data_IF_540914045443
#
_entry.id   IF_540914045443
#
_cell.length_a   1.000
_cell.length_b   1.000
_cell.length_c   1.000
_cell.angle_alpha   90.00
_cell.angle_beta   90.00
_cell.angle_gamma   90.00
#
_symmetry.space_group_name_H-M   'P 1'
#
loop_
_entity.id
_entity.type
_entity.pdbx_description
1 polymer ?
#
# COMPACT_ATOMS: atom_id res chain seq x y z
N UNK A 1 18.55 -12.99 5.80
CA UNK A 1 17.55 -12.69 5.27
C UNK A 1 17.35 -11.64 5.41
N UNK A 2 18.02 -10.53 5.68
CA UNK A 2 17.29 -9.26 4.89
C UNK A 2 17.97 -9.24 3.15
N UNK A 3 19.04 -9.75 2.96
CA UNK A 3 19.26 -9.80 1.41
C UNK A 3 18.18 -10.48 0.28
N UNK A 4 17.85 -10.99 0.87
CA UNK A 4 15.98 -11.60 0.53
C UNK A 4 15.48 -10.24 0.34
N UNK A 5 14.65 -9.48 1.57
CA UNK A 5 14.25 -8.23 1.34
C UNK A 5 14.27 -7.82 0.32
N UNK A 6 15.73 -7.08 0.28
CA UNK A 6 16.22 -6.17 -1.14
C UNK A 6 16.14 -6.55 -1.61
N UNK A 7 16.17 -7.77 -2.45
CA UNK A 7 16.05 -8.58 -3.63
C UNK A 7 14.90 -8.24 -4.18
N UNK A 8 13.91 -8.76 -2.96
CA UNK A 8 12.23 -8.40 -3.41
C UNK A 8 12.00 -7.10 -3.63
N UNK A 9 12.53 -6.12 -2.94
CA UNK A 9 12.57 -4.66 -3.65
C UNK A 9 12.69 -3.79 -4.48
N UNK A 10 13.93 -4.69 -5.18
CA UNK A 10 14.91 -4.43 -6.39
C UNK A 10 13.52 -5.13 -7.93
N UNK A 11 13.18 -5.98 -6.92
CA UNK A 11 12.33 -7.17 -8.50
C UNK A 11 10.70 -6.00 -8.62
N UNK A 12 10.58 -4.99 -7.13
CA UNK A 12 9.63 -4.38 -7.55
C UNK A 12 9.64 -3.35 -8.45
N UNK A 13 10.84 -2.29 -8.45
CA UNK A 13 11.20 -1.28 -9.18
C UNK A 13 10.61 -1.77 -10.54
N UNK A 14 10.18 -2.85 -11.35
CA UNK A 14 10.11 -2.73 -12.23
C UNK A 14 8.25 -2.55 -12.41
N UNK A 15 7.66 -2.40 -11.71
CA UNK A 15 6.77 -2.33 -11.33
C UNK A 15 5.86 -0.77 -11.13
N UNK A 16 5.94 -0.41 -12.09
CA UNK A 16 5.47 1.01 -12.53
C UNK A 16 4.08 1.19 -12.07
N UNK A 17 4.00 2.68 -11.25
CA UNK A 17 3.00 3.11 -10.89
C UNK A 17 1.47 3.63 -11.54
N UNK A 18 0.37 3.11 -11.60
CA UNK A 18 -0.49 3.21 -12.43
C UNK A 18 -1.96 2.12 -11.90
N UNK A 19 -3.05 2.21 -13.06
CA UNK A 19 -3.48 0.97 -13.02
C UNK A 19 -4.32 0.40 -14.66
N UNK A 20 -4.95 -0.60 -14.18
CA UNK A 20 -5.41 -1.39 -15.94
C UNK A 20 -6.63 -1.32 -15.97
N UNK A 21 -7.83 -0.50 -16.32
CA UNK A 21 -9.02 -0.72 -16.43
C UNK A 21 -9.89 -1.75 -16.95
N UNK A 22 -11.32 -2.23 -17.04
CA UNK A 22 -11.56 -3.30 -16.79
C UNK A 22 -11.92 -3.67 -18.43
N UNK A 23 -11.64 -2.53 -19.55
CA UNK A 23 -11.23 -3.00 -20.84
C UNK A 23 -9.46 -3.56 -21.16
N UNK A 24 -9.02 -3.69 -20.05
CA UNK A 24 -7.31 -3.68 -20.21
C UNK A 24 -6.71 -2.51 -20.66
N UNK A 25 -7.26 -1.56 -20.52
CA UNK A 25 -6.57 0.09 -21.35
C UNK A 25 -5.56 0.55 -19.76
N UNK A 26 -4.05 0.41 -19.72
CA UNK A 26 -3.31 1.05 -18.80
C UNK A 26 -3.46 2.40 -18.67
N UNK A 27 -3.26 2.96 -17.30
CA UNK A 27 -3.65 4.32 -17.04
C UNK A 27 -2.55 5.04 -16.10
N UNK A 28 -1.72 5.38 -16.63
CA UNK A 28 -0.46 6.15 -15.80
C UNK A 28 -0.94 7.14 -14.53
N UNK A 29 -1.86 7.89 -15.18
CA UNK A 29 -2.65 8.99 -14.43
C UNK A 29 -3.93 8.99 -15.11
N UNK A 30 -4.72 9.48 -14.09
CA UNK A 30 -6.55 9.24 -14.39
C UNK A 30 -6.97 10.32 -13.62
N UNK A 31 -8.25 11.57 -14.35
CA UNK A 31 -9.26 11.83 -13.18
C UNK A 31 -9.40 11.10 -12.37
N UNK A 32 -10.00 11.74 -10.57
CA UNK A 32 -10.16 10.78 -9.52
C UNK A 32 -11.59 10.08 -9.56
N UNK A 33 -12.55 10.55 -10.41
CA UNK A 33 -13.92 10.12 -10.54
C UNK A 33 -14.02 8.97 -11.53
N UNK A 34 -13.06 8.58 -12.66
CA UNK A 34 -12.91 8.03 -13.43
C UNK A 34 -12.80 6.92 -13.11
N UNK A 35 -11.16 7.29 -12.11
CA UNK A 35 -10.39 6.14 -11.87
C UNK A 35 -11.59 5.31 -10.75
N UNK A 36 -12.45 6.03 -9.41
CA UNK A 36 -12.97 5.33 -8.67
C UNK A 36 -14.37 4.09 -9.27
N UNK A 37 -14.39 4.94 -10.50
CA UNK A 37 -15.69 4.44 -11.29
C UNK A 37 -15.35 2.87 -12.00
N UNK A 38 -13.99 3.03 -12.50
CA UNK A 38 -13.29 1.85 -13.40
C UNK A 38 -12.54 0.85 -12.74
N UNK A 39 -11.74 1.53 -11.67
CA UNK A 39 -10.97 0.85 -11.20
C UNK A 39 -11.40 -0.55 -10.35
N UNK A 40 -10.92 -1.80 -10.86
CA UNK A 40 -11.02 -3.05 -10.15
C UNK A 40 -9.23 -3.48 -9.69
N UNK A 41 -9.40 -4.04 -8.60
CA UNK A 41 -7.91 -4.49 -8.03
C UNK A 41 -7.54 -5.70 -8.97
N UNK A 42 -6.44 -5.68 -9.87
CA UNK A 42 -5.84 -6.44 -10.62
C UNK A 42 -5.49 -7.83 -10.12
N UNK A 43 -5.74 -8.91 -10.57
CA UNK A 43 -5.08 -9.97 -10.25
C UNK A 43 -3.33 -10.03 -10.76
N UNK A 44 -2.83 -11.17 -9.35
CA UNK A 44 -1.47 -10.67 -9.56
C UNK A 44 -1.06 -11.09 -11.12
N UNK A 45 -1.15 -12.17 -11.51
CA UNK A 45 -0.79 -12.30 -13.30
C UNK A 45 -0.90 -11.17 -14.35
N UNK A 46 -1.89 -10.38 -14.01
CA UNK A 46 -2.45 -8.95 -14.49
C UNK A 46 -1.18 -8.12 -14.33
N UNK A 47 -0.54 -7.67 -13.09
CA UNK A 47 0.16 -6.80 -12.47
C UNK A 47 1.59 -7.36 -12.74
N UNK A 48 1.64 -8.30 -12.65
CA UNK A 48 3.10 -8.91 -13.21
C UNK A 48 3.26 -8.69 -14.68
N UNK A 49 2.07 -9.10 -15.81
CA UNK A 49 2.02 -8.89 -17.17
C UNK A 49 2.23 -7.40 -17.45
N UNK A 50 1.31 -6.57 -17.14
CA UNK A 50 1.40 -5.09 -17.38
C UNK A 50 2.69 -4.04 -16.62
N UNK A 51 3.35 -4.72 -15.79
CA UNK A 51 4.11 -4.43 -15.07
C UNK A 51 3.84 -3.20 -14.39
N UNK A 52 2.70 -2.81 -14.17
CA UNK A 52 1.69 -1.92 -13.88
C UNK A 52 1.02 -2.08 -12.61
N UNK A 53 0.88 -1.27 -11.18
CA UNK A 53 0.02 -0.97 -10.43
C UNK A 53 -0.19 0.25 -9.14
N UNK A 54 -1.35 0.20 -8.74
CA UNK A 54 -1.03 1.33 -8.10
C UNK A 54 -0.51 0.65 -6.35
N UNK A 55 -0.36 1.39 -5.16
CA UNK A 55 -0.26 0.95 -4.48
C UNK A 55 -0.94 -0.72 -3.51
N UNK A 56 -1.84 -0.73 -4.01
CA UNK A 56 -2.63 -2.15 -3.54
C UNK A 56 -2.37 -2.93 -4.29
N UNK A 57 -1.77 -3.49 -5.79
CA UNK A 57 -1.73 -4.36 -6.38
C UNK A 57 0.07 -4.28 -5.68
N UNK A 58 1.03 -3.49 -5.89
CA UNK A 58 2.17 -3.35 -5.61
C UNK A 58 2.10 -4.64 -3.85
N UNK A 59 1.30 -3.67 -3.13
CA UNK A 59 1.54 -4.18 -1.90
C UNK A 59 1.15 -6.34 -1.88
N UNK A 60 -0.06 -6.27 -2.53
CA UNK A 60 -0.41 -7.59 -2.63
C UNK A 60 0.97 -8.55 -3.38
N UNK A 61 1.20 -8.10 -4.29
CA UNK A 61 2.74 -8.65 -5.01
C UNK A 61 4.28 -8.50 -4.24
N UNK A 62 4.35 -8.08 -2.97
CA UNK A 62 4.70 -8.00 -2.23
C UNK A 62 5.22 -9.00 -1.26
N UNK A 63 3.16 -8.93 -0.82
CA UNK A 63 3.02 -10.32 0.00
C UNK A 63 3.33 -11.71 -0.40
N UNK A 64 3.21 -11.48 -1.73
CA UNK A 64 2.87 -13.04 -2.88
C UNK A 64 4.93 -13.51 -2.87
N UNK A 65 5.50 -12.62 -2.79
CA UNK A 65 7.01 -12.42 -2.57
C UNK A 65 7.49 -13.10 -1.24
N UNK A 66 7.17 -11.93 -0.38
CA UNK A 66 7.57 -12.37 1.25
C UNK A 66 6.84 -13.99 0.96
N UNK A 67 5.16 -13.97 0.95
CA UNK A 67 4.61 -15.63 1.47
C UNK A 67 5.42 -16.55 0.67
N UNK A 68 6.12 -16.75 -0.23
CA UNK A 68 6.94 -17.69 -1.21
C UNK A 68 8.25 -18.04 -0.57
N UNK A 69 8.82 -16.81 0.19
CA UNK A 69 10.24 -17.32 0.93
C UNK A 69 9.73 -17.41 2.65
N UNK A 70 8.82 -17.92 2.35
CA UNK A 70 8.22 -17.97 4.31
C UNK A 70 8.27 -16.50 4.92
N UNK A 71 8.32 -15.34 4.78
CA UNK A 71 8.53 -14.61 5.44
C UNK A 71 7.36 -13.93 6.13
N UNK A 72 7.18 -13.55 7.31
CA UNK A 72 5.90 -13.30 7.58
C UNK A 72 5.74 -12.10 7.46
N UNK A 73 4.52 -11.64 6.81
CA UNK A 73 3.81 -10.30 6.60
C UNK A 73 2.97 -9.72 6.63
N UNK A 74 2.37 -8.25 6.91
CA UNK A 74 1.55 -7.80 7.54
C UNK A 74 1.27 -6.65 6.63
N UNK A 75 0.17 -6.26 6.07
CA UNK A 75 -0.45 -5.24 5.55
C UNK A 75 -1.45 -4.27 5.92
N UNK A 76 -0.82 -3.10 5.79
CA UNK A 76 -2.06 -1.82 6.51
C UNK A 76 -2.75 -0.54 5.33
N UNK A 77 -4.09 0.04 5.83
CA UNK A 77 -4.11 0.94 4.77
C UNK A 77 -4.36 1.75 5.71
N UNK A 78 -3.80 3.06 5.44
CA UNK A 78 -3.81 4.59 6.14
C UNK A 78 -5.11 5.14 5.35
N UNK A 79 -6.01 5.63 6.05
CA UNK A 79 -7.00 6.16 5.15
C UNK A 79 -7.31 7.77 6.24
N UNK A 80 -6.80 8.77 5.32
CA UNK A 80 -7.37 10.11 5.71
C UNK A 80 -8.67 10.48 4.98
N UNK A 81 -9.11 11.06 6.03
CA UNK A 81 -10.77 11.31 5.36
C UNK A 81 -11.39 12.75 6.19
N UNK A 82 -11.14 13.54 5.50
CA UNK A 82 -11.63 15.55 5.71
C UNK A 82 -12.99 15.21 4.82
N UNK A 83 -13.60 16.19 4.89
CA UNK A 83 -14.70 16.90 3.70
C UNK A 83 -14.48 17.20 2.97
N UNK A 84 -14.23 16.81 1.49
CA UNK A 84 -14.21 16.69 -0.11
C UNK A 84 -12.36 16.02 0.05
N UNK A 85 -12.32 15.49 0.88
CA UNK A 85 -10.77 15.52 0.80
C UNK A 85 -10.23 13.73 1.56
N UNK A 86 -10.22 12.73 0.18
CA UNK A 86 -10.08 11.32 0.85
C UNK A 86 -8.55 11.34 0.23
N UNK A 87 -7.62 10.76 0.92
CA UNK A 87 -6.20 9.91 0.50
C UNK A 87 -6.44 8.49 1.42
N UNK A 88 -5.54 7.80 0.34
CA UNK A 88 -5.55 6.32 0.82
C UNK A 88 -3.75 5.68 0.57
N UNK A 89 -3.63 5.10 1.25
CA UNK A 89 -2.56 4.44 0.84
C UNK A 89 -2.31 3.31 1.89
N UNK A 90 -1.16 2.38 0.58
CA UNK A 90 -1.19 0.80 1.76
C UNK A 90 0.12 0.29 1.60
N UNK A 91 0.95 -0.40 2.67
CA UNK A 91 2.33 -0.81 2.95
C UNK A 91 2.24 -1.85 3.32
N UNK A 92 3.12 -2.66 3.03
CA UNK A 92 3.37 -4.11 3.35
C UNK A 92 4.69 -4.17 4.59
N UNK A 93 4.51 -4.59 5.52
CA UNK A 93 5.37 -4.59 6.74
C UNK A 93 5.97 -6.19 6.69
N UNK A 94 7.25 -6.49 6.69
CA UNK A 94 8.04 -7.92 6.87
C UNK A 94 8.60 -7.88 8.52
N UNK A 95 8.39 -9.27 8.47
CA UNK A 95 8.73 -9.39 9.80
C UNK A 95 9.82 -10.35 10.05
N UNK A 96 11.49 -10.46 10.10
CA UNK A 96 12.67 -10.91 10.44
C UNK A 96 13.32 -10.74 11.79
N UNK A 97 13.36 -11.94 12.92
CA UNK A 97 14.74 -11.61 13.42
C UNK A 97 14.11 -10.45 14.80
N UNK A 98 13.16 -10.03 14.74
CA UNK A 98 12.46 -9.44 15.75
C UNK A 98 12.88 -7.99 15.42
N UNK A 99 12.82 -7.66 14.05
CA UNK A 99 12.58 -6.54 12.84
C UNK A 99 11.57 -6.21 12.27
N UNK A 100 11.30 -5.23 12.35
CA UNK A 100 10.40 -5.02 11.04
C UNK A 100 10.73 -4.26 10.21
N UNK A 101 10.41 -4.16 8.75
CA UNK A 101 10.72 -4.00 7.61
C UNK A 101 10.01 -3.26 6.54
N UNK A 102 9.68 -2.09 6.27
CA UNK A 102 8.84 -1.06 5.45
C UNK A 102 9.05 -1.33 3.96
N UNK A 103 8.31 -2.44 3.28
CA UNK A 103 8.20 -2.70 1.88
C UNK A 103 7.42 -1.85 0.93
N UNK A 104 8.26 -1.24 0.68
CA UNK A 104 7.42 0.31 -0.17
C UNK A 104 7.76 0.48 -1.71
N UNK A 105 7.54 0.80 -2.45
CA UNK A 105 7.84 0.93 -3.79
C UNK A 105 6.95 1.89 -4.61
N UNK A 106 5.88 1.93 -4.06
CA UNK A 106 4.95 2.86 -5.24
C UNK A 106 5.08 4.32 -4.67
N UNK A 107 5.57 5.08 -3.45
CA UNK A 107 5.41 6.02 -3.29
C UNK A 107 7.46 6.71 -3.88
N UNK A 108 8.09 6.04 -4.07
CA UNK A 108 9.26 6.26 -4.95
C UNK A 108 10.55 7.37 -3.89
N UNK A 109 10.29 6.80 -2.43
CA UNK A 109 10.95 7.60 -1.27
C UNK A 109 12.52 7.87 -1.62
N UNK A 110 13.05 8.75 -1.77
CA UNK A 110 14.78 9.05 -2.18
C UNK A 110 15.59 8.80 -0.58
N UNK A 111 14.48 9.21 0.22
CA UNK A 111 15.54 8.74 1.63
C UNK A 111 14.36 7.76 2.31
N UNK A 112 14.67 6.66 2.88
CA UNK A 112 13.63 5.35 3.20
C UNK A 112 14.58 4.56 4.15
N UNK A 113 13.93 4.98 5.39
CA UNK A 113 14.47 3.98 6.43
C UNK A 113 13.91 2.66 5.99
N UNK A 114 14.73 1.47 5.96
CA UNK A 114 13.88 0.29 5.48
C UNK A 114 13.77 -0.55 6.52
N UNK A 115 14.18 -0.43 7.58
CA UNK A 115 14.76 -0.92 8.80
C UNK A 115 14.15 -0.59 10.47
N UNK A 116 13.43 -0.80 11.01
CA UNK A 116 12.41 -0.60 12.33
C UNK A 116 12.84 -1.49 13.38
N UNK A 117 11.98 -0.99 14.82
CA UNK A 117 12.70 -1.70 15.66
C UNK A 117 10.79 -2.16 16.12
N UNK A 118 9.59 -1.82 15.60
CA UNK A 118 8.48 -2.14 15.59
C UNK A 118 7.63 -1.46 14.30
N UNK A 119 6.34 -2.32 14.95
CA UNK A 119 5.27 -1.50 13.23
C UNK A 119 4.91 -0.50 13.79
N UNK A 120 5.06 0.21 14.98
CA UNK A 120 4.22 1.44 15.14
C UNK A 120 5.44 2.37 15.18
N UNK A 121 6.81 2.37 14.82
CA UNK A 121 7.49 3.08 14.26
C UNK A 121 7.35 3.24 13.04
N UNK A 122 7.21 2.30 12.22
CA UNK A 122 6.32 2.38 11.19
C UNK A 122 5.43 3.04 10.70
N UNK A 123 4.20 3.00 11.27
CA UNK A 123 3.13 3.50 10.66
C UNK A 123 3.40 5.21 11.70
N UNK A 124 4.02 5.52 12.49
CA UNK A 124 4.11 7.06 12.47
C UNK A 124 4.94 7.79 11.77
N UNK A 125 5.84 7.38 11.15
CA UNK A 125 6.90 7.50 9.83
C UNK A 125 5.60 7.54 8.79
N UNK A 126 5.10 7.15 8.44
CA UNK A 126 4.02 6.63 7.17
C UNK A 126 3.26 7.82 7.47
N UNK A 127 2.82 8.00 8.70
CA UNK A 127 1.28 9.10 8.94
C UNK A 127 2.38 10.58 8.78
N UNK A 128 3.64 10.68 9.25
CA UNK A 128 4.04 11.66 9.07
C UNK A 128 4.48 12.45 8.00
N UNK A 129 5.05 11.37 6.71
CA UNK A 129 5.11 11.39 5.87
C UNK A 129 3.81 11.73 4.59
N UNK A 130 2.68 11.35 5.41
CA UNK A 130 1.37 11.39 4.38
C UNK A 130 0.85 13.16 4.23
N UNK A 131 0.73 13.60 4.49
CA UNK A 131 0.14 15.38 4.16
C UNK A 131 1.74 15.56 2.92
N UNK A 132 2.64 15.07 2.84
CA UNK A 132 3.83 15.48 1.93
C UNK A 132 3.44 14.96 0.76
N UNK A 133 3.03 13.61 1.16
CA UNK A 133 2.88 13.00 -0.66
C UNK A 133 1.99 13.41 -0.62
N UNK A 134 0.32 13.58 -0.05
CA UNK A 134 -0.45 13.51 -0.34
C UNK A 134 -1.31 15.19 -0.66
N UNK A 135 -0.06 16.40 -0.40
CA UNK A 135 -0.10 17.48 -0.66
C UNK A 135 -1.07 18.08 0.12
N UNK A 136 -1.53 17.95 1.48
CA UNK A 136 -2.68 17.75 2.48
C UNK A 136 -1.72 19.29 3.20
N UNK A 137 -1.81 20.75 3.23
CA UNK A 137 -1.58 21.34 3.83
C UNK A 137 -2.01 21.63 5.37
N UNK A 138 -3.43 21.34 6.12
CA UNK A 138 -4.08 21.13 7.08
C UNK A 138 -4.32 20.44 7.37
N UNK A 139 -3.20 19.53 7.80
CA UNK A 139 -3.31 17.85 7.94
C UNK A 139 -4.04 17.62 9.49
N UNK A 140 -4.73 17.42 9.74
CA UNK A 140 -5.21 16.74 10.66
C UNK A 140 -4.77 15.26 10.87
N UNK A 141 -3.97 15.08 11.75
CA UNK A 141 -3.63 13.36 11.87
C UNK A 141 -4.55 12.67 12.49
N UNK A 142 -5.60 13.34 13.75
CA UNK A 142 -6.81 12.59 14.37
C UNK A 142 -8.11 12.20 13.05
N UNK A 143 -8.00 12.86 11.58
CA UNK A 143 -8.91 12.52 10.22
C UNK A 143 -8.20 11.08 9.91
N UNK A 144 -7.16 10.78 10.47
CA UNK A 144 -6.16 9.00 9.78
C UNK A 144 -6.91 8.00 10.68
N UNK A 145 -7.17 6.88 9.99
CA UNK A 145 -7.45 5.70 10.19
C UNK A 145 -6.46 4.82 9.87
N UNK A 146 -6.15 3.80 10.39
CA UNK A 146 -5.23 2.58 10.20
C UNK A 146 -5.93 1.73 10.43
N UNK A 147 -5.73 0.44 8.93
CA UNK A 147 -5.97 -0.98 9.61
C UNK A 147 -4.93 -1.92 9.20
N UNK A 148 -4.88 -2.85 9.98
CA UNK A 148 -4.35 -3.70 9.52
C UNK A 148 -5.24 -5.06 8.42
N UNK A 149 -5.02 -5.34 7.44
CA UNK A 149 -6.01 -6.34 6.29
C UNK A 149 -5.51 -7.41 6.16
N UNK A 150 -6.29 -8.17 5.64
CA UNK A 150 -6.12 -9.60 5.66
C UNK A 150 -5.85 -9.64 3.98
N UNK A 151 -5.41 -10.45 2.99
CA UNK A 151 -5.24 -10.62 1.61
C UNK A 151 -6.83 -10.62 1.18
N UNK A 152 -7.39 -9.72 0.07
CA UNK A 152 -8.16 -9.28 -0.21
C UNK A 152 -9.31 -9.70 -0.92
N UNK A 153 -10.29 -10.20 -1.81
CA UNK A 153 -10.49 -10.75 -2.92
C UNK A 153 -10.34 -9.74 -3.99
N UNK A 154 -9.47 -10.84 -5.13
CA UNK A 154 -9.58 -10.34 -6.65
C UNK A 154 -10.48 -9.50 -7.22
N UNK A 155 -10.22 -8.38 -8.19
CA UNK A 155 -11.54 -7.40 -8.71
C UNK A 155 -12.57 -6.73 -7.62
N UNK A 156 -11.52 -6.83 -6.39
CA UNK A 156 -12.97 -5.64 -5.50
C UNK A 156 -12.61 -4.06 -6.70
N UNK A 157 -13.77 -3.68 -6.47
CA UNK A 157 -13.82 -2.36 -6.96
C UNK A 157 -13.11 -1.14 -5.63
N UNK A 158 -12.80 -0.10 -6.29
CA UNK A 158 -12.23 1.09 -5.32
C UNK A 158 -13.06 1.34 -3.80
N UNK A 159 -14.14 1.11 -3.93
CA UNK A 159 -14.79 1.38 -2.20
C UNK A 159 -15.16 0.21 -1.35
N UNK A 160 -15.17 -1.18 -2.68
CA UNK A 160 -15.18 -2.91 -2.07
C UNK A 160 -14.01 -2.85 -1.19
N UNK A 161 -13.03 -2.49 -1.89
CA UNK A 161 -11.87 -2.63 -1.34
C UNK A 161 -11.00 -2.13 -0.28
N UNK A 162 -11.48 -0.14 0.19
CA UNK A 162 -11.57 0.08 1.47
C UNK A 162 -12.41 -0.47 2.82
N UNK A 163 -13.52 -1.13 2.03
CA UNK A 163 -14.57 -1.64 3.14
C UNK A 163 -14.13 -2.92 3.43
N UNK A 164 -13.42 -3.58 2.48
CA UNK A 164 -12.82 -4.86 2.85
C UNK A 164 -11.66 -4.77 4.27
N UNK A 165 -10.83 -3.57 4.14
CA UNK A 165 -9.53 -2.95 4.82
C UNK A 165 -10.04 -2.85 5.86
N UNK A 166 -11.31 -1.65 6.13
CA UNK A 166 -12.12 -1.78 7.13
C UNK A 166 -12.54 -2.95 8.55
N UNK A 167 -13.26 -4.07 7.55
CA UNK A 167 -13.08 -4.94 8.12
C UNK A 167 -11.98 -5.74 9.04
N UNK A 168 -10.40 -5.50 8.99
CA UNK A 168 -9.58 -5.82 9.32
C UNK A 168 -9.44 -4.99 11.01
N UNK A 169 -8.29 -5.47 11.55
CA UNK A 169 -7.34 -4.54 13.11
C UNK A 169 -7.46 -3.19 12.91
N UNK A 170 -8.46 -2.18 13.08
CA UNK A 170 -8.20 -0.88 13.68
C UNK A 170 -6.85 -0.82 15.13
N UNK A 171 -6.22 -0.15 13.96
CA UNK A 171 -5.32 1.04 15.26
C UNK A 171 -5.43 2.00 15.44
N UNK A 172 -5.28 2.05 17.41
CA UNK A 172 -6.15 3.39 18.07
C UNK A 172 -4.89 4.62 17.34
N UNK A 173 -5.35 5.77 17.65
CA UNK A 173 -4.64 6.99 17.39
C UNK A 173 -3.50 7.76 18.26
N UNK A 174 -2.74 5.99 18.67
CA UNK A 174 -1.61 6.18 20.12
C UNK A 174 -0.66 5.81 18.95
N UNK A 175 0.17 6.61 18.08
CA UNK A 175 0.82 6.22 17.46
C UNK A 175 2.15 7.19 17.64
#
# INVERSE_FOLDING_TARGET
MEEKLLQILEKMKEIEYGWVDKYGVVHKSSKRDFFIQNYRLQKLEDTLKYKIGTCWEQVELVRFYLEKENIPVKTYIVIYNEEGRIARHTIAVAEVDGKYYWMENSWNLDEFKFKYDSTAEILNELVDRFPRMYKIPDFDRNKIEIYEYKKPEEELSFEEFTDWCRKGHKYGNSY
#
